data_IF_569629554773
#
_entry.id   IF_569629554773
#
_cell.length_a   1.000
_cell.length_b   1.000
_cell.length_c   1.000
_cell.angle_alpha   90.00
_cell.angle_beta   90.00
_cell.angle_gamma   90.00
#
_symmetry.space_group_name_H-M   'P 1'
#
loop_
_entity.id
_entity.type
_entity.pdbx_description
1 polymer ?
#
# COMPACT_ATOMS: atom_id res chain seq x y z
N UNK A 1 -19.21 -7.18 -5.66
CA UNK A 1 -18.76 -6.92 -4.44
C UNK A 1 -18.19 -4.93 -4.29
N UNK A 2 -18.37 -4.09 -3.57
CA UNK A 2 -17.93 -3.13 -3.87
C UNK A 2 -16.57 -2.87 -3.14
N UNK A 3 -15.64 -1.97 -3.49
CA UNK A 3 -14.41 -1.37 -3.33
C UNK A 3 -14.27 -1.72 -1.92
N UNK A 4 -14.51 -0.83 -1.19
CA UNK A 4 -14.21 -0.59 0.21
C UNK A 4 -14.58 -2.24 1.23
N UNK A 5 -15.54 -2.82 0.63
CA UNK A 5 -15.90 -4.02 1.26
C UNK A 5 -14.83 -5.07 1.09
N UNK A 6 -13.96 -4.87 -0.42
CA UNK A 6 -12.65 -6.10 -0.50
C UNK A 6 -11.89 -5.51 0.23
N UNK A 7 -11.33 -3.91 0.50
CA UNK A 7 -10.96 -3.47 1.08
C UNK A 7 -10.59 -3.56 2.69
N UNK A 8 -11.69 -4.00 3.65
CA UNK A 8 -11.96 -4.18 4.49
C UNK A 8 -11.60 -5.75 4.96
N UNK A 9 -11.72 -6.78 4.07
CA UNK A 9 -11.41 -7.96 4.34
C UNK A 9 -10.00 -7.93 4.15
N UNK A 10 -9.38 -7.44 2.78
CA UNK A 10 -7.77 -7.49 2.55
C UNK A 10 -6.94 -7.33 3.74
N UNK A 11 -7.57 -6.18 4.84
CA UNK A 11 -7.10 -5.13 5.78
C UNK A 11 -6.97 -6.25 7.27
N UNK A 12 -7.85 -7.05 7.56
CA UNK A 12 -8.68 -7.68 7.80
C UNK A 12 -7.39 -9.43 8.24
N UNK A 13 -6.65 -9.42 7.31
CA UNK A 13 -5.53 -10.31 7.30
C UNK A 13 -4.48 -9.89 8.05
N UNK A 14 -3.45 -10.44 8.81
CA UNK A 14 -2.87 -10.35 9.62
C UNK A 14 -0.96 -10.47 9.00
N UNK A 15 -0.88 -9.41 8.11
CA UNK A 15 0.22 -9.84 6.97
C UNK A 15 1.27 -9.23 8.07
N UNK A 16 1.44 -8.70 8.87
CA UNK A 16 2.68 -8.48 9.98
C UNK A 16 3.36 -9.73 9.86
N UNK A 17 2.89 -11.09 10.12
CA UNK A 17 3.19 -12.65 10.13
C UNK A 17 4.00 -12.80 9.10
N UNK A 18 3.88 -12.34 7.86
CA UNK A 18 4.48 -12.64 6.26
C UNK A 18 6.12 -12.31 7.00
N UNK A 19 6.28 -11.14 7.46
CA UNK A 19 7.94 -10.74 7.73
C UNK A 19 8.67 -11.83 9.06
N UNK A 20 7.91 -12.74 9.85
CA UNK A 20 8.30 -13.54 10.86
C UNK A 20 8.52 -14.87 9.65
N UNK A 21 8.37 -14.87 8.79
CA UNK A 21 8.19 -16.04 7.76
C UNK A 21 9.92 -16.52 6.64
N UNK A 22 10.81 -16.57 6.81
CA UNK A 22 12.07 -16.48 6.31
C UNK A 22 11.95 -17.54 5.04
N UNK A 23 12.43 -16.71 3.86
CA UNK A 23 12.10 -17.66 2.37
C UNK A 23 10.65 -17.07 1.85
N UNK A 24 9.26 -17.52 2.73
CA UNK A 24 8.25 -17.22 2.02
C UNK A 24 7.46 -17.63 0.90
N UNK A 25 8.03 -18.81 0.66
CA UNK A 25 7.37 -19.26 -0.79
C UNK A 25 6.36 -19.34 -0.93
N UNK A 26 5.56 -19.58 -2.29
CA UNK A 26 4.32 -19.60 -2.79
C UNK A 26 3.66 -20.59 -1.62
N UNK A 27 4.01 -21.46 -1.26
CA UNK A 27 2.76 -22.41 -0.35
C UNK A 27 2.93 -21.76 1.38
N UNK A 28 3.83 -21.41 1.35
CA UNK A 28 3.83 -20.81 2.36
C UNK A 28 2.86 -19.74 2.85
N UNK A 29 2.64 -18.60 1.42
CA UNK A 29 1.44 -17.53 1.43
C UNK A 29 0.25 -18.33 1.58
N UNK A 30 0.17 -19.00 0.34
CA UNK A 30 -1.29 -20.01 0.17
C UNK A 30 -1.35 -20.03 1.87
N UNK A 31 -0.62 -20.93 2.77
CA UNK A 31 -0.84 -21.29 4.37
C UNK A 31 -1.20 -20.09 4.95
N UNK A 32 -0.71 -18.99 5.02
CA UNK A 32 -0.90 -18.15 5.77
C UNK A 32 -2.22 -17.77 5.15
N UNK A 33 -2.94 -17.24 3.78
CA UNK A 33 -4.63 -16.80 3.94
C UNK A 33 -5.43 -17.98 4.06
N UNK A 34 -4.88 -19.14 4.13
CA UNK A 34 -6.00 -20.24 4.53
C UNK A 34 -5.89 -20.11 6.04
N UNK A 35 -5.01 -20.09 6.49
CA UNK A 35 -4.74 -19.90 8.08
C UNK A 35 -5.72 -18.50 8.73
N UNK A 36 -5.73 -17.79 8.10
CA UNK A 36 -6.09 -16.14 8.40
C UNK A 36 -7.63 -16.56 8.45
N UNK A 37 -7.55 -16.62 7.47
CA UNK A 37 -9.72 -16.74 6.81
C UNK A 37 -10.16 -17.99 8.02
N UNK A 38 -9.87 -18.77 7.80
CA UNK A 38 -10.07 -19.91 8.45
C UNK A 38 -10.68 -19.88 10.19
N UNK A 39 -9.68 -18.85 10.60
CA UNK A 39 -9.51 -18.26 12.03
C UNK A 39 -10.92 -17.22 11.95
N UNK A 40 -11.34 -16.26 11.29
CA UNK A 40 -12.47 -15.56 11.48
C UNK A 40 -13.46 -15.76 11.70
N UNK A 41 -13.77 -17.13 11.10
CA UNK A 41 -15.17 -17.51 11.86
C UNK A 41 -15.50 -19.39 11.48
N UNK A 42 -16.26 -20.12 12.27
CA UNK A 42 -16.32 -21.36 12.41
C UNK A 42 -16.72 -21.82 10.82
N UNK A 43 -17.44 -20.82 10.46
CA UNK A 43 -17.97 -21.07 9.37
C UNK A 43 -17.16 -20.87 7.90
N UNK A 44 -16.18 -20.10 7.99
CA UNK A 44 -15.27 -20.12 6.99
C UNK A 44 -14.33 -21.13 6.71
N UNK A 45 -13.95 -22.02 5.78
CA UNK A 45 -13.20 -22.96 5.14
C UNK A 45 -12.37 -22.35 3.87
N UNK A 46 -11.63 -23.43 3.40
CA UNK A 46 -10.84 -23.09 2.36
C UNK A 46 -11.04 -24.41 1.14
N UNK A 47 -10.81 -24.41 -0.22
CA UNK A 47 -11.03 -25.24 -1.05
C UNK A 47 -9.31 -25.53 -1.64
N UNK A 48 -8.08 -26.48 -1.35
CA UNK A 48 -6.60 -27.03 -1.62
C UNK A 48 -7.59 -27.61 -2.66
N UNK A 49 -6.62 -27.59 -3.64
CA UNK A 49 -6.85 -28.76 -5.07
C UNK A 49 -7.84 -27.96 -5.70
N UNK A 50 -8.11 -26.84 -5.64
CA UNK A 50 -9.23 -26.18 -6.48
C UNK A 50 -9.69 -26.66 -8.33
N UNK A 51 -10.86 -27.34 -8.49
CA UNK A 51 -10.81 -27.85 -9.14
C UNK A 51 -10.75 -26.72 -10.71
N UNK A 52 -10.97 -26.99 -12.17
CA UNK A 52 -10.81 -26.26 -13.17
C UNK A 52 -12.68 -26.08 -13.05
N UNK A 53 -12.10 -24.34 -13.58
CA UNK A 53 -13.70 -23.85 -14.08
C UNK A 53 -14.16 -24.41 -15.50
N UNK A 54 -13.25 -24.91 -15.87
CA UNK A 54 -13.56 -25.66 -17.25
C UNK A 54 -13.96 -26.79 -16.92
N UNK A 55 -15.02 -27.83 -17.28
CA UNK A 55 -14.73 -29.10 -17.55
C UNK A 55 -14.73 -29.81 -18.80
N UNK A 56 -13.16 -30.73 -19.01
CA UNK A 56 -13.09 -31.72 -19.94
C UNK A 56 -12.41 -32.33 -19.55
N UNK A 57 -11.92 -33.42 -20.58
CA UNK A 57 -10.59 -34.64 -19.99
C UNK A 57 -9.48 -34.28 -20.19
N UNK A 58 -8.79 -34.48 -19.08
CA UNK A 58 -7.34 -34.00 -18.58
C UNK A 58 -6.57 -33.01 -18.68
N UNK A 59 -5.75 -32.43 -18.31
CA UNK A 59 -4.65 -31.18 -17.92
C UNK A 59 -4.65 -30.03 -18.79
N UNK A 60 -5.08 -30.45 -20.26
CA UNK A 60 -4.82 -29.26 -21.07
C UNK A 60 -5.80 -28.54 -21.32
N UNK A 61 -5.67 -27.26 -20.98
CA UNK A 61 -6.57 -26.07 -20.98
C UNK A 61 -6.80 -25.58 -19.62
N UNK A 62 -7.25 -26.73 -18.08
CA UNK A 62 -7.48 -26.64 -17.00
C UNK A 62 -6.52 -25.41 -16.66
N UNK A 63 -7.51 -24.51 -15.73
CA UNK A 63 -7.03 -23.18 -14.88
C UNK A 63 -7.40 -23.52 -13.37
N UNK A 64 -6.00 -23.77 -13.31
CA UNK A 64 -6.74 -24.30 -11.48
C UNK A 64 -6.05 -22.89 -10.80
N UNK A 65 -6.91 -22.40 -9.94
CA UNK A 65 -6.05 -21.62 -8.75
C UNK A 65 -5.89 -22.06 -7.59
N UNK A 66 -4.74 -21.55 -6.90
CA UNK A 66 -4.15 -22.19 -6.06
C UNK A 66 -5.09 -22.74 -4.63
N UNK A 67 -6.04 -21.82 -4.44
CA UNK A 67 -7.13 -21.51 -3.18
C UNK A 67 -8.03 -21.07 -3.80
N UNK A 68 -9.64 -21.63 -2.84
CA UNK A 68 -10.85 -20.80 -2.53
C UNK A 68 -11.08 -20.55 -1.17
N UNK A 69 -11.27 -19.37 -1.17
CA UNK A 69 -11.66 -19.05 0.46
C UNK A 69 -13.08 -19.26 0.46
N UNK A 70 -13.86 -20.25 1.16
CA UNK A 70 -15.40 -20.39 1.12
C UNK A 70 -16.15 -19.73 2.27
N UNK A 71 -16.90 -19.35 2.43
CA UNK A 71 -17.97 -18.93 3.57
C UNK A 71 -19.49 -19.91 3.54
N UNK A 72 -19.50 -20.13 4.75
CA UNK A 72 -20.65 -21.18 4.65
C UNK A 72 -20.36 -22.24 3.78
N UNK A 73 -21.27 -22.85 2.57
CA UNK A 73 -21.87 -23.57 1.99
C UNK A 73 -20.95 -23.51 0.51
N UNK A 74 -20.71 -22.13 0.54
CA UNK A 74 -20.19 -21.37 -1.17
C UNK A 74 -18.82 -21.25 -1.23
N UNK A 75 -18.37 -21.05 -2.45
CA UNK A 75 -16.95 -20.39 -2.56
C UNK A 75 -17.33 -18.63 -2.57
N UNK A 76 -16.09 -18.60 -2.29
CA UNK A 76 -16.27 -16.57 -2.03
C UNK A 76 -14.96 -15.57 -2.58
N UNK A 77 -14.02 -16.27 -1.99
CA UNK A 77 -12.76 -15.66 -3.18
C UNK A 77 -11.67 -16.86 -3.62
N UNK A 78 -11.47 -16.45 -4.73
CA UNK A 78 -10.55 -17.35 -5.62
C UNK A 78 -9.09 -16.58 -5.61
N UNK A 79 -8.21 -16.98 -5.09
CA UNK A 79 -6.66 -16.54 -4.79
C UNK A 79 -5.72 -17.31 -5.87
N UNK A 80 -5.23 -16.67 -6.21
CA UNK A 80 -4.12 -16.76 -6.79
C UNK A 80 -2.37 -16.18 -6.34
N UNK A 81 -1.54 -16.93 -5.83
CA UNK A 81 -0.46 -16.18 -5.69
C UNK A 81 0.62 -16.62 -7.18
N UNK A 82 1.34 -15.58 -7.01
CA UNK A 82 2.44 -15.60 -8.31
C UNK A 82 3.59 -14.66 -8.57
N UNK A 83 4.82 -14.98 -8.26
CA UNK A 83 6.07 -14.76 -8.36
C UNK A 83 7.00 -14.22 -9.78
N UNK A 84 6.25 -14.96 -10.45
CA UNK A 84 6.52 -14.60 -12.34
C UNK A 84 5.98 -13.36 -12.42
N UNK A 85 6.37 -12.18 -12.78
CA UNK A 85 5.50 -11.56 -13.13
C UNK A 85 4.56 -11.25 -15.16
N UNK A 86 5.35 -12.60 -15.83
CA UNK A 86 5.07 -12.67 -16.93
C UNK A 86 3.81 -13.80 -16.63
N UNK A 87 3.31 -13.97 -15.63
CA UNK A 87 2.03 -14.58 -15.58
C UNK A 87 0.86 -14.32 -14.74
N UNK A 88 1.45 -12.84 -14.58
CA UNK A 88 -0.05 -12.36 -14.10
C UNK A 88 -1.41 -11.98 -14.55
N UNK A 89 -0.73 -12.17 -16.14
CA UNK A 89 -2.32 -11.74 -16.92
C UNK A 89 -3.15 -12.96 -16.86
N UNK A 90 -2.46 -14.11 -16.98
CA UNK A 90 -3.06 -15.61 -16.74
C UNK A 90 -3.55 -15.90 -15.90
N UNK A 91 -3.13 -15.24 -14.40
CA UNK A 91 -3.58 -15.32 -13.26
C UNK A 91 -4.74 -14.51 -13.14
N UNK A 92 -4.75 -13.41 -13.46
CA UNK A 92 -6.32 -12.79 -13.93
C UNK A 92 -7.09 -13.47 -14.88
N UNK A 93 -6.83 -13.92 -15.62
CA UNK A 93 -7.43 -14.80 -16.73
C UNK A 93 -8.14 -15.85 -16.18
N UNK A 94 -7.49 -16.67 -15.20
CA UNK A 94 -7.87 -17.58 -14.40
C UNK A 94 -9.30 -17.23 -13.12
N UNK A 95 -8.87 -16.17 -12.41
CA UNK A 95 -9.42 -15.64 -11.74
C UNK A 95 -10.82 -15.43 -12.39
N UNK A 96 -10.96 -14.44 -13.92
CA UNK A 96 -11.60 -14.18 -14.23
C UNK A 96 -12.71 -15.14 -14.56
N UNK A 97 -12.15 -16.71 -15.16
CA UNK A 97 -12.77 -17.43 -15.60
C UNK A 97 -13.45 -18.22 -14.64
N UNK A 98 -13.10 -18.13 -13.25
CA UNK A 98 -13.90 -18.12 -12.21
C UNK A 98 -15.14 -17.40 -11.45
N UNK A 99 -14.83 -16.41 -11.49
CA UNK A 99 -15.75 -15.47 -11.19
C UNK A 99 -17.06 -15.93 -12.82
N UNK A 100 -16.67 -16.16 -13.40
CA UNK A 100 -17.21 -15.53 -14.83
C UNK A 100 -18.38 -17.32 -14.88
N UNK A 101 -17.88 -18.37 -14.42
CA UNK A 101 -18.71 -19.90 -14.05
C UNK A 101 -19.60 -20.06 -12.93
N UNK A 102 -20.38 -19.23 -12.88
CA UNK A 102 -21.97 -18.96 -12.13
C UNK A 102 -23.00 -20.45 -12.23
N UNK A 103 -22.02 -21.45 -13.11
CA UNK A 103 -23.08 -23.00 -12.82
C UNK A 103 -22.69 -23.49 -11.36
N UNK A 104 -21.53 -23.52 -11.70
CA UNK A 104 -19.94 -24.56 -10.55
C UNK A 104 -19.52 -23.56 -9.72
N UNK A 105 -19.34 -22.23 -9.79
CA UNK A 105 -19.23 -21.60 -8.89
C UNK A 105 -19.75 -20.05 -8.16
N UNK A 106 -21.13 -20.27 -8.10
CA UNK A 106 -22.25 -19.34 -7.72
C UNK A 106 -21.56 -18.70 -5.81
N UNK A 107 -21.33 -17.43 -6.05
CA UNK A 107 -20.90 -16.71 -4.62
C UNK A 107 -19.79 -16.58 -4.78
N UNK A 108 -18.61 -16.80 -5.76
CA UNK A 108 -17.12 -15.90 -5.84
C UNK A 108 -17.84 -13.97 -5.82
N UNK A 109 -17.11 -13.48 -4.82
CA UNK A 109 -17.96 -12.42 -4.97
C UNK A 109 -16.64 -11.26 -5.87
N UNK A 110 -15.19 -12.09 -4.93
CA UNK A 110 -14.03 -11.18 -6.08
C UNK A 110 -13.13 -11.90 -6.06
N UNK A 111 -11.98 -11.77 -6.67
CA UNK A 111 -10.63 -12.64 -7.06
C UNK A 111 -9.68 -11.65 -5.96
N UNK A 112 -8.47 -12.67 -5.96
CA UNK A 112 -7.54 -11.79 -4.78
C UNK A 112 -6.04 -12.59 -5.54
N UNK A 113 -5.46 -11.89 -6.30
CA UNK A 113 -4.00 -12.12 -6.92
C UNK A 113 -3.04 -11.47 -5.69
N UNK A 114 -2.08 -12.31 -5.26
CA UNK A 114 -1.03 -12.17 -4.22
C UNK A 114 0.25 -11.88 -5.22
N UNK A 115 0.77 -11.20 -5.16
CA UNK A 115 2.06 -10.93 -6.29
C UNK A 115 3.44 -10.51 -5.35
N UNK A 116 4.62 -11.63 -5.56
CA UNK A 116 6.12 -11.86 -4.82
C UNK A 116 6.81 -10.84 -6.05
N UNK A 117 7.94 -9.61 -5.43
CA UNK A 117 8.36 -8.18 -5.92
C UNK A 117 9.40 -8.83 -5.09
N UNK A 118 11.19 -9.49 -5.86
CA UNK A 118 12.30 -8.87 -5.82
C UNK A 118 12.90 -8.13 -5.87
N UNK A 119 12.97 -7.15 -4.86
CA UNK A 119 13.74 -5.79 -4.99
C UNK A 119 15.10 -5.27 -5.31
N UNK A 120 15.79 -6.59 -4.65
CA UNK A 120 17.63 -6.61 -5.03
C UNK A 120 18.07 -7.94 -5.47
N UNK A 121 19.03 -8.31 -5.54
CA UNK A 121 19.95 -9.65 -5.74
C UNK A 121 20.06 -10.29 -7.17
N UNK A 122 20.46 -11.08 -7.67
CA UNK A 122 20.59 -11.40 -8.90
C UNK A 122 19.29 -11.63 -9.73
N UNK A 123 17.92 -12.40 -8.45
CA UNK A 123 16.93 -12.56 -9.43
C UNK A 123 15.71 -11.57 -9.41
N UNK A 124 16.65 -10.01 -9.14
CA UNK A 124 14.99 -8.72 -8.88
C UNK A 124 14.67 -8.79 -9.96
N UNK A 125 12.79 -8.64 -9.69
CA UNK A 125 12.59 -8.00 -10.82
C UNK A 125 11.12 -7.32 -10.19
N UNK A 126 10.85 -6.11 -11.18
CA UNK A 126 9.52 -5.51 -10.56
C UNK A 126 8.20 -5.35 -11.01
N UNK A 127 7.13 -5.68 -10.56
CA UNK A 127 5.81 -5.60 -10.73
C UNK A 127 6.02 -4.89 -11.62
N UNK A 128 4.76 -5.19 -12.78
CA UNK A 128 4.31 -4.29 -14.03
C UNK A 128 3.02 -3.42 -13.61
N UNK A 129 2.76 -3.01 -12.50
CA UNK A 129 1.72 -2.59 -11.88
C UNK A 129 0.47 -2.00 -12.93
N UNK A 130 1.17 -0.85 -13.52
CA UNK A 130 0.45 -0.38 -14.84
C UNK A 130 -0.43 -1.03 -15.55
N UNK A 131 0.19 -2.32 -16.40
CA UNK A 131 -0.14 -3.17 -17.47
C UNK A 131 -1.15 -3.73 -16.82
N UNK A 132 -0.80 -4.37 -15.39
CA UNK A 132 -1.57 -5.35 -14.58
C UNK A 132 -3.06 -4.44 -13.96
N UNK A 133 -3.00 -3.53 -13.31
CA UNK A 133 -4.16 -2.45 -13.25
C UNK A 133 -5.17 -2.54 -14.55
N UNK A 134 -4.42 -1.71 -15.47
CA UNK A 134 -5.07 -1.64 -16.65
C UNK A 134 -5.90 -2.98 -17.13
N UNK A 135 -5.22 -4.21 -17.25
CA UNK A 135 -5.44 -5.70 -17.74
C UNK A 135 -6.65 -5.82 -16.83
N UNK A 136 -6.67 -5.59 -15.32
CA UNK A 136 -7.48 -6.40 -14.32
C UNK A 136 -9.14 -5.30 -14.55
N UNK A 137 -8.59 -4.22 -14.72
CA UNK A 137 -10.03 -2.92 -14.78
C UNK A 137 -10.81 -3.76 -16.35
N UNK A 138 -10.16 -4.10 -17.20
CA UNK A 138 -10.73 -4.36 -18.44
C UNK A 138 -11.18 -5.98 -18.30
N UNK A 139 -11.04 -6.75 -17.57
CA UNK A 139 -12.02 -7.54 -17.53
C UNK A 139 -13.27 -7.19 -16.73
N UNK A 140 -13.80 -5.88 -16.52
CA UNK A 140 -14.75 -5.77 -15.20
C UNK A 140 -15.25 -6.79 -14.50
N UNK A 141 -14.27 -7.09 -13.50
CA UNK A 141 -14.88 -7.39 -12.44
C UNK A 141 -14.29 -7.58 -11.16
N UNK A 142 -14.77 -7.88 -10.20
CA UNK A 142 -14.10 -7.62 -8.53
C UNK A 142 -12.47 -8.05 -8.60
N UNK A 143 -11.67 -7.09 -7.99
CA UNK A 143 -10.44 -8.24 -8.21
C UNK A 143 -9.92 -7.42 -7.45
N UNK A 144 -9.27 -8.05 -6.59
CA UNK A 144 -7.56 -6.64 -4.79
C UNK A 144 -6.29 -7.51 -5.84
N UNK A 145 -5.36 -6.94 -6.25
CA UNK A 145 -3.93 -7.28 -5.69
C UNK A 145 -3.32 -6.78 -3.93
N UNK A 146 -2.09 -7.98 -3.74
CA UNK A 146 -1.50 -7.55 -2.62
C UNK A 146 0.29 -7.80 -3.47
N UNK A 147 0.75 -7.11 -3.27
CA UNK A 147 2.13 -6.83 -3.79
C UNK A 147 2.88 -7.01 -2.42
N UNK A 148 3.59 -8.10 -2.32
CA UNK A 148 4.41 -8.01 -1.44
C UNK A 148 6.03 -8.22 -1.95
N UNK A 149 6.16 -6.60 -1.62
CA UNK A 149 7.79 -6.93 -1.86
C UNK A 149 8.87 -7.04 -0.87
N UNK A 150 9.89 -7.93 -1.34
CA UNK A 150 10.98 -8.78 -0.86
C UNK A 150 12.33 -7.93 -1.39
N UNK A 151 13.23 -7.61 0.02
CA UNK A 151 14.84 -7.41 -0.27
C UNK A 151 15.41 -8.65 0.76
N UNK A 152 16.60 -9.04 -0.42
CA UNK A 152 17.66 -10.30 -0.08
C UNK A 152 18.53 -9.59 1.71
N UNK A 153 18.14 -10.09 2.61
CA UNK A 153 18.82 -10.02 3.77
C UNK A 153 20.14 -9.76 3.71
N UNK A 154 20.85 -8.83 5.06
CA UNK A 154 21.86 -9.14 4.20
C UNK A 154 22.31 -9.90 5.99
N UNK A 155 23.28 -10.86 5.80
CA UNK A 155 22.94 -12.03 6.88
C UNK A 155 24.32 -11.70 7.99
N UNK A 156 24.41 -11.86 9.11
CA UNK A 156 25.64 -11.88 9.87
C UNK A 156 25.91 -13.00 9.65
N UNK A 157 26.65 -13.50 11.51
CA UNK A 157 27.17 -15.10 11.60
C UNK A 157 26.57 -15.55 12.79
N UNK A 158 25.36 -15.47 12.58
CA UNK A 158 24.59 -16.34 14.04
C UNK A 158 24.06 -17.74 13.54
N UNK A 159 24.05 -18.21 13.98
CA UNK A 159 23.46 -19.71 13.93
C UNK A 159 22.55 -19.77 12.96
N UNK A 160 21.22 -18.88 13.47
CA UNK A 160 20.29 -18.95 12.52
C UNK A 160 20.84 -18.28 11.40
N UNK A 161 21.79 -17.07 10.91
CA UNK A 161 21.91 -16.50 9.77
C UNK A 161 22.44 -17.88 8.84
N UNK A 162 23.39 -18.70 9.66
CA UNK A 162 24.23 -20.07 8.86
C UNK A 162 22.70 -20.79 8.51
N UNK A 163 21.68 -21.44 9.60
CA UNK A 163 21.00 -21.85 8.60
C UNK A 163 20.43 -21.24 7.48
N UNK A 164 19.69 -19.98 7.84
CA UNK A 164 18.98 -19.13 6.24
C UNK A 164 19.76 -19.42 5.59
N UNK A 165 21.16 -19.38 5.38
CA UNK A 165 21.81 -19.33 4.06
C UNK A 165 22.13 -20.48 2.96
N UNK A 166 21.97 -21.66 4.19
CA UNK A 166 21.28 -23.11 3.70
C UNK A 166 19.98 -23.07 2.91
N UNK A 167 18.90 -22.07 3.03
CA UNK A 167 17.98 -22.25 2.56
C UNK A 167 17.84 -22.16 1.02
N UNK A 168 17.00 -23.24 0.16
CA UNK A 168 16.97 -22.79 -1.49
C UNK A 168 16.03 -21.48 -1.81
N UNK A 169 15.12 -20.98 -0.76
CA UNK A 169 14.61 -19.81 -1.69
C UNK A 169 14.78 -18.46 -1.19
N UNK A 170 16.70 -18.49 -0.24
CA UNK A 170 17.27 -17.62 0.42
C UNK A 170 16.25 -16.91 1.13
N UNK A 171 17.34 -16.17 2.14
CA UNK A 171 16.16 -15.36 3.31
C UNK A 171 15.47 -13.81 2.55
N UNK A 172 14.51 -13.67 2.74
CA UNK A 172 14.24 -12.32 2.22
C UNK A 172 13.36 -11.68 3.01
N UNK A 173 14.07 -10.09 3.53
CA UNK A 173 13.20 -9.36 4.56
C UNK A 173 11.77 -8.78 3.71
N UNK A 174 11.02 -8.03 3.80
CA UNK A 174 9.36 -7.63 3.62
C UNK A 174 9.83 -5.98 3.67
N UNK A 175 9.99 -5.46 2.89
CA UNK A 175 10.14 -4.20 2.25
C UNK A 175 8.88 -3.21 2.85
N UNK A 176 7.49 -3.73 1.55
CA UNK A 176 6.21 -3.03 1.37
C UNK A 176 5.60 -4.53 1.41
N UNK A 177 4.22 -3.74 1.72
CA UNK A 177 3.16 -5.01 1.13
C UNK A 177 1.81 -3.75 0.76
N UNK A 178 2.11 -3.52 -0.34
CA UNK A 178 0.77 -2.80 -0.89
C UNK A 178 -0.39 -3.62 -1.71
N UNK A 179 -1.57 -2.71 -1.23
CA UNK A 179 -2.75 -3.69 -2.26
C UNK A 179 -3.18 -2.61 -2.98
N UNK A 180 -4.06 -2.91 -3.70
CA UNK A 180 -4.91 -1.78 -5.06
C UNK A 180 -6.20 -3.10 -5.02
N UNK A 181 -6.95 -2.48 -5.51
CA UNK A 181 -8.54 -3.16 -5.18
C UNK A 181 -9.55 -2.11 -6.24
N UNK A 182 -10.12 -3.27 -7.10
CA UNK A 182 -11.01 -2.57 -8.09
C UNK A 182 -12.31 -3.04 -7.82
N UNK A 183 -13.80 -2.92 -7.18
CA UNK A 183 -15.18 -3.13 -6.77
C UNK A 183 -15.90 -3.42 -7.86
N UNK A 184 -16.72 -3.78 -7.88
CA UNK A 184 -18.48 -3.87 -8.80
C UNK A 184 -18.92 -2.49 -9.03
N UNK A 185 -18.56 -1.34 -8.09
CA UNK A 185 -18.73 -0.27 -8.10
C UNK A 185 -18.19 0.65 -9.06
N UNK A 186 -17.46 -0.23 -9.68
CA UNK A 186 -15.81 0.55 -10.41
C UNK A 186 -14.51 1.70 -9.68
N UNK A 187 -14.84 1.71 -8.60
CA UNK A 187 -13.53 2.69 -7.80
C UNK A 187 -12.51 1.83 -7.68
N UNK A 188 -11.70 2.72 -7.28
CA UNK A 188 -10.15 2.35 -7.48
C UNK A 188 -9.51 2.34 -5.85
N UNK A 189 -9.32 1.79 -5.30
CA UNK A 189 -9.10 2.11 -4.14
C UNK A 189 -7.21 1.56 -3.45
N UNK A 190 -6.51 2.18 -2.92
CA UNK A 190 -5.25 1.13 -2.64
C UNK A 190 -4.19 1.77 -1.25
N UNK A 191 -3.46 1.10 -1.13
CA UNK A 191 -2.70 1.43 -0.12
C UNK A 191 -1.42 0.26 0.80
N UNK A 192 -1.40 0.56 1.58
CA UNK A 192 -0.35 -0.77 2.39
C UNK A 192 -1.17 -1.12 3.37
N UNK A 193 -0.33 -2.30 3.60
CA UNK A 193 -1.19 -3.15 4.46
C UNK A 193 0.22 -3.57 5.60
N UNK A 194 1.40 -3.22 5.26
CA UNK A 194 2.66 -3.51 6.16
C UNK A 194 2.36 -2.70 7.51
N UNK A 195 2.11 -3.08 8.73
CA UNK A 195 2.07 -2.39 10.14
C UNK A 195 3.75 -2.01 9.98
N UNK A 196 4.74 -3.35 10.09
CA UNK A 196 5.65 -2.89 10.49
C UNK A 196 6.98 -2.04 9.48
N UNK A 197 6.52 -1.57 8.53
CA UNK A 197 7.41 -0.77 7.88
C UNK A 197 7.55 0.81 9.52
N UNK A 198 6.18 0.91 10.10
CA UNK A 198 5.73 1.80 11.18
C UNK A 198 6.48 1.50 12.19
N UNK A 199 6.46 0.07 12.53
CA UNK A 199 7.42 0.05 13.88
C UNK A 199 9.19 -0.38 14.11
N UNK A 200 9.50 -0.63 12.85
CA UNK A 200 11.09 -0.62 11.96
C UNK A 200 11.39 0.38 12.04
N UNK A 201 10.98 1.47 11.17
CA UNK A 201 11.31 3.27 11.42
C UNK A 201 10.99 3.32 12.80
N UNK A 202 10.53 2.84 13.65
CA UNK A 202 10.48 3.21 15.30
C UNK A 202 11.48 2.62 16.06
N UNK A 203 12.11 1.20 15.47
CA UNK A 203 12.97 0.66 16.48
C UNK A 203 13.99 0.82 16.21
N UNK A 204 14.79 0.90 14.87
CA UNK A 204 15.72 1.41 14.55
C UNK A 204 16.36 2.75 14.67
N UNK A 205 15.99 3.67 15.63
CA UNK A 205 16.58 4.81 15.57
C UNK A 205 16.67 5.70 17.02
N UNK A 206 18.03 4.54 16.48
CA UNK A 206 18.84 4.83 17.55
C UNK A 206 20.13 5.75 16.58
N UNK A 207 19.86 7.11 16.48
CA UNK A 207 20.90 7.50 15.27
C UNK A 207 20.75 7.47 14.32
N UNK A 208 20.62 8.61 13.27
CA UNK A 208 20.73 9.24 11.67
C UNK A 208 19.57 8.87 10.70
N UNK A 209 19.16 10.32 10.58
CA UNK A 209 18.58 10.50 9.38
C UNK A 209 17.13 10.19 8.77
N UNK A 210 16.15 10.11 9.77
CA UNK A 210 15.17 9.79 8.83
C UNK A 210 14.25 11.06 7.88
N UNK A 211 14.64 10.70 6.95
CA UNK A 211 13.71 11.15 5.71
C UNK A 211 12.12 11.39 5.60
N UNK A 212 11.68 12.05 6.80
CA UNK A 212 10.06 11.87 6.42
C UNK A 212 9.87 12.17 5.08
N UNK A 213 8.61 11.45 4.05
CA UNK A 213 8.30 11.89 2.91
C UNK A 213 6.97 11.95 2.79
N UNK A 214 6.12 12.77 3.21
CA UNK A 214 4.82 12.63 2.38
C UNK A 214 4.75 12.85 1.22
N UNK A 215 3.84 11.91 0.52
CA UNK A 215 3.93 11.31 -0.69
C UNK A 215 2.87 12.52 -1.58
N UNK A 216 2.95 12.37 -2.98
CA UNK A 216 2.28 13.32 -3.84
C UNK A 216 0.76 12.77 -3.64
N UNK A 217 0.27 11.61 -3.57
CA UNK A 217 -0.67 11.00 -3.45
C UNK A 217 -1.60 11.41 -1.85
N UNK A 218 -0.64 11.49 -0.86
CA UNK A 218 -1.18 12.15 -0.09
C UNK A 218 -1.48 13.32 0.30
N UNK A 219 -0.60 14.11 -0.07
CA UNK A 219 -0.84 15.63 -0.26
C UNK A 219 -2.72 15.59 -1.32
N UNK A 220 -2.66 15.54 -2.13
CA UNK A 220 -3.91 15.40 -2.84
C UNK A 220 -4.98 15.05 -1.96
N UNK A 221 -4.89 13.41 -1.57
CA UNK A 221 -5.57 13.00 -0.81
C UNK A 221 -6.19 14.64 0.95
N UNK A 222 -5.19 15.00 0.81
CA UNK A 222 -5.64 15.91 2.28
C UNK A 222 -6.21 16.78 1.57
N UNK A 223 -5.62 17.81 0.44
CA UNK A 223 -6.23 18.70 -0.23
C UNK A 223 -7.77 18.46 -0.50
N UNK A 224 -8.26 17.34 -1.12
CA UNK A 224 -9.47 16.86 -0.99
C UNK A 224 -10.44 16.86 -0.45
N UNK A 225 -9.64 16.32 1.17
CA UNK A 225 -10.79 15.97 1.98
C UNK A 225 -11.07 17.51 2.77
N UNK A 226 -10.12 18.34 2.61
CA UNK A 226 -10.24 19.86 3.36
C UNK A 226 -11.15 20.72 2.64
N UNK A 227 -11.68 20.13 1.05
CA UNK A 227 -12.49 21.50 0.26
C UNK A 227 -12.40 22.58 0.42
N UNK A 228 -10.93 22.95 0.30
CA UNK A 228 -11.00 24.62 0.10
C UNK A 228 -10.04 24.75 -0.65
N UNK A 229 -10.68 25.90 -1.77
CA UNK A 229 -9.99 26.35 -2.63
C UNK A 229 -8.65 27.09 -2.50
N UNK A 230 -8.46 28.08 -1.74
CA UNK A 230 -7.76 28.28 -1.07
C UNK A 230 -7.09 27.82 0.50
N UNK A 231 -6.14 27.64 1.02
CA UNK A 231 -5.74 27.34 2.08
C UNK A 231 -4.04 27.59 2.85
N UNK A 232 -3.71 27.40 3.86
CA UNK A 232 -2.49 27.74 4.41
C UNK A 232 -1.49 26.64 4.79
N UNK A 233 -0.77 26.33 4.93
CA UNK A 233 0.20 25.60 5.98
C UNK A 233 -0.62 25.12 7.13
N UNK A 234 -1.29 26.00 7.61
CA UNK A 234 -1.22 25.72 9.22
C UNK A 234 -2.82 25.03 9.13
N UNK A 235 -3.80 25.38 7.50
CA UNK A 235 -4.99 24.61 7.67
C UNK A 235 -4.61 23.42 7.42
N UNK A 236 -3.99 23.20 6.49
CA UNK A 236 -3.16 21.44 6.10
C UNK A 236 -2.72 20.51 7.47
N UNK A 237 -2.08 21.59 8.36
CA UNK A 237 -1.29 20.46 9.71
C UNK A 237 -2.01 20.24 10.74
N UNK A 238 -3.49 21.53 10.74
CA UNK A 238 -4.69 21.26 11.37
C UNK A 238 -5.52 20.11 10.89
N UNK A 239 -5.87 19.95 9.31
CA UNK A 239 -6.18 18.95 9.28
C UNK A 239 -5.61 17.43 9.89
N UNK A 240 -4.24 17.52 8.87
CA UNK A 240 -3.43 16.22 10.19
C UNK A 240 -3.65 16.04 11.31
N UNK A 241 -3.43 17.19 12.32
CA UNK A 241 -3.42 16.91 13.50
C UNK A 241 -5.05 16.42 13.74
N UNK A 242 -5.86 16.49 13.14
CA UNK A 242 -7.54 15.93 13.86
C UNK A 242 -8.13 14.50 13.07
N UNK A 243 -7.10 14.33 11.77
CA UNK A 243 -7.52 13.66 10.90
C UNK A 243 -6.69 12.70 10.97
N UNK A 244 -5.69 12.51 11.24
CA UNK A 244 -4.28 11.41 10.35
C UNK A 244 -3.67 11.40 11.92
N UNK A 245 -3.90 11.18 12.55
CA UNK A 245 -3.03 11.09 14.33
C UNK A 245 -1.84 10.23 13.90
N UNK A 246 -1.58 9.30 13.20
CA UNK A 246 -0.21 8.37 12.65
C UNK A 246 0.57 9.25 12.07
N UNK A 247 0.18 10.16 10.78
CA UNK A 247 0.91 10.86 9.98
C UNK A 247 1.26 12.35 11.30
N UNK A 248 0.96 12.83 11.97
CA UNK A 248 0.99 13.68 13.43
C UNK A 248 2.44 13.27 13.84
N UNK A 249 1.92 12.16 14.61
CA UNK A 249 2.96 11.19 15.75
C UNK A 249 4.06 11.07 14.60
N UNK A 250 4.22 11.04 13.18
CA UNK A 250 5.81 10.73 12.24
C UNK A 250 6.52 12.22 12.66
N UNK A 251 5.35 13.57 12.30
CA UNK A 251 6.15 14.50 12.07
C UNK A 251 6.20 15.06 13.17
N UNK A 252 5.85 14.94 14.67
CA UNK A 252 6.47 15.49 15.63
C UNK A 252 7.45 14.60 16.10
N UNK A 253 7.86 13.34 15.86
CA UNK A 253 8.48 12.29 16.22
C UNK A 253 9.95 12.71 15.34
N UNK A 254 10.44 12.61 14.14
CA UNK A 254 11.52 13.58 13.59
C UNK A 254 12.28 14.60 13.69
N UNK A 255 10.98 15.80 13.89
CA UNK A 255 11.14 17.01 14.49
C UNK A 255 11.50 17.74 16.28
N UNK A 256 11.15 16.30 17.51
CA UNK A 256 11.13 16.33 18.50
C UNK A 256 12.73 15.80 19.46
N UNK A 257 13.40 15.50 18.43
CA UNK A 257 15.02 14.80 18.45
C UNK A 257 16.15 16.18 18.21
N UNK A 258 15.93 16.80 17.67
CA UNK A 258 17.16 17.74 17.01
C UNK A 258 17.60 19.06 17.74
N UNK A 259 17.85 18.77 18.78
CA UNK A 259 19.23 19.45 20.02
C UNK A 259 19.86 20.35 18.61
N UNK A 260 20.08 19.92 17.71
CA UNK A 260 21.10 20.03 16.59
C UNK A 260 20.35 20.91 15.47
N UNK A 261 19.53 20.93 15.12
CA UNK A 261 18.81 21.39 14.04
C UNK A 261 17.82 22.71 14.32
N UNK A 262 18.47 24.01 15.16
CA UNK A 262 18.06 25.39 14.73
C UNK A 262 17.03 25.11 14.01
N UNK A 263 15.91 25.65 14.33
CA UNK A 263 14.58 25.86 13.62
C UNK A 263 13.80 25.42 12.60
N UNK A 264 14.13 24.24 12.28
CA UNK A 264 12.84 23.24 11.09
C UNK A 264 12.15 22.69 11.50
N UNK A 265 10.75 23.07 11.85
CA UNK A 265 9.37 22.51 12.32
C UNK A 265 8.44 21.35 11.60
N UNK A 266 7.75 20.54 11.95
CA UNK A 266 6.95 20.44 11.27
C UNK A 266 6.03 20.92 10.28
N UNK A 267 6.02 21.97 10.60
CA UNK A 267 4.89 23.11 9.60
C UNK A 267 6.36 23.77 8.39
N UNK A 268 7.74 24.16 8.99
CA UNK A 268 8.84 24.26 7.74
C UNK A 268 8.58 23.07 6.67
N UNK A 269 8.89 22.08 7.24
CA UNK A 269 8.79 21.15 6.06
C UNK A 269 7.58 20.82 5.34
N UNK A 270 6.39 20.63 6.08
CA UNK A 270 4.79 21.04 5.24
C UNK A 270 4.85 21.77 4.32
N UNK A 271 5.35 22.83 4.59
CA UNK A 271 5.38 24.60 4.06
C UNK A 271 6.25 24.21 2.70
N UNK A 272 7.37 23.30 2.91
CA UNK A 272 8.46 23.26 1.86
C UNK A 272 8.01 21.99 0.90
N UNK A 273 7.40 20.87 1.20
CA UNK A 273 6.92 20.08 0.59
C UNK A 273 5.62 20.93 -0.30
N UNK A 274 4.88 21.25 0.16
CA UNK A 274 3.52 21.76 -0.26
C UNK A 274 4.11 23.39 -1.72
N UNK A 275 5.17 23.84 -1.49
CA UNK A 275 5.59 24.19 -2.05
C UNK A 275 6.52 23.61 -3.68
N UNK A 276 7.32 22.84 -3.42
CA UNK A 276 7.74 21.38 -4.16
C UNK A 276 6.94 21.00 -5.10
N UNK A 277 5.77 20.41 -4.02
CA UNK A 277 4.52 19.71 -5.03
C UNK A 277 3.90 20.73 -5.94
N UNK A 278 3.90 21.84 -5.86
CA UNK A 278 3.02 22.87 -6.48
C UNK A 278 3.53 23.01 -7.94
N UNK A 279 4.65 23.10 -7.97
CA UNK A 279 6.39 23.30 -8.80
C UNK A 279 5.60 22.08 -10.01
N UNK A 280 5.41 20.74 -9.63
CA UNK A 280 5.24 19.60 -10.54
C UNK A 280 3.99 19.64 -11.46
N UNK A 281 3.81 19.46 -12.52
CA UNK A 281 3.09 19.61 -14.14
C UNK A 281 1.77 18.73 -13.52
N UNK A 282 1.62 17.59 -12.55
CA UNK A 282 0.42 17.07 -12.71
C UNK A 282 0.38 17.96 -11.14
N UNK A 283 0.42 18.72 -10.07
CA UNK A 283 0.29 19.59 -9.26
C UNK A 283 -1.58 19.88 -9.41
N UNK A 284 -1.77 19.49 -8.27
CA UNK A 284 -3.66 20.14 -8.32
C UNK A 284 -3.59 21.80 -7.41
N UNK A 285 -2.34 22.03 -7.16
CA UNK A 285 -1.84 23.00 -6.86
C UNK A 285 -1.55 24.19 -8.09
N UNK A 286 -2.00 25.82 -8.20
CA UNK A 286 -1.26 26.59 -8.93
C UNK A 286 0.37 27.00 -8.44
N UNK A 287 1.25 27.18 -9.39
CA UNK A 287 2.84 27.17 -9.18
C UNK A 287 2.96 28.13 -7.71
N UNK A 288 3.47 27.90 -6.54
CA UNK A 288 4.01 28.69 -5.65
C UNK A 288 5.37 29.54 -6.07
N UNK A 289 5.08 30.75 -6.17
CA UNK A 289 6.26 31.71 -6.74
C UNK A 289 6.96 31.91 -5.43
N UNK A 290 8.19 32.28 -4.83
CA UNK A 290 9.03 32.61 -3.88
C UNK A 290 8.64 33.97 -3.19
N UNK A 291 8.92 34.15 -2.29
CA UNK A 291 8.64 35.24 -1.43
C UNK A 291 9.47 36.82 -2.63
N UNK A 292 10.54 36.65 -2.88
CA UNK A 292 11.58 37.61 -3.19
C UNK A 292 11.62 37.92 -4.99
N UNK A 293 10.59 36.88 -5.64
CA UNK A 293 10.65 37.35 -6.69
C UNK A 293 8.93 37.30 -6.78
N UNK A 294 8.22 37.45 -5.85
CA UNK A 294 6.38 37.52 -5.84
C UNK A 294 5.97 38.72 -5.26
N UNK A 295 6.57 39.56 -4.68
CA UNK A 295 5.98 40.88 -4.14
C UNK A 295 4.45 40.56 -3.18
N UNK A 296 4.35 39.29 -2.82
CA UNK A 296 3.20 39.26 -1.82
C UNK A 296 2.23 38.33 -2.74
N UNK A 297 2.48 37.41 -3.73
CA UNK A 297 0.71 37.45 -4.34
C UNK A 297 0.51 35.35 -3.83
N UNK A 298 1.90 34.71 -3.33
CA UNK A 298 1.52 33.63 -2.84
C UNK A 298 2.23 33.68 -0.97
N UNK A 299 1.91 34.85 -0.39
CA UNK A 299 2.45 34.82 1.16
C UNK A 299 0.82 35.90 1.55
N UNK A 300 0.46 35.49 2.57
CA UNK A 300 -0.24 37.07 3.65
C UNK A 300 0.25 36.88 4.90
N UNK A 301 0.32 38.59 5.49
CA UNK A 301 0.50 38.51 6.83
C UNK A 301 -0.35 37.55 7.72
N UNK A 302 0.40 36.75 8.84
CA UNK A 302 -0.06 36.30 9.80
C UNK A 302 -0.79 37.03 10.90
N UNK A 303 -1.82 36.36 11.66
CA UNK A 303 -1.97 37.15 13.09
C UNK A 303 -1.17 37.00 14.16
N UNK A 304 -1.14 37.70 15.12
CA UNK A 304 -0.57 37.50 16.10
C UNK A 304 -0.08 36.01 17.01
N UNK A 305 -1.44 35.73 16.94
CA UNK A 305 -1.86 34.43 17.35
C UNK A 305 -1.12 33.29 16.68
N UNK A 306 -1.31 33.41 15.05
CA UNK A 306 -0.34 32.60 13.73
C UNK A 306 0.96 32.41 14.33
N UNK A 307 1.08 34.00 14.12
CA UNK A 307 3.09 34.34 14.24
C UNK A 307 3.49 33.69 15.54
N UNK A 308 2.81 33.36 16.77
CA UNK A 308 3.39 32.58 17.90
C UNK A 308 3.39 30.77 17.11
N UNK A 309 2.96 30.82 16.86
CA UNK A 309 2.51 28.83 16.06
C UNK A 309 3.54 29.17 15.14
N UNK A 310 3.65 29.83 14.23
CA UNK A 310 4.34 29.79 13.16
C UNK A 310 5.79 30.20 13.31
N UNK A 311 5.81 31.00 14.04
CA UNK A 311 7.34 32.16 14.32
C UNK A 311 7.97 32.50 12.82
N UNK A 312 6.99 32.99 12.24
CA UNK A 312 7.27 33.64 10.71
C UNK A 312 6.12 34.88 10.91
N UNK A 313 6.41 36.35 10.11
CA UNK A 313 5.02 37.32 10.00
C UNK A 313 4.73 37.13 8.70
N UNK A 314 4.80 36.35 8.18
CA UNK A 314 4.00 35.56 6.30
C UNK A 314 4.16 34.10 6.48
N UNK A 315 2.66 33.77 5.88
CA UNK A 315 2.53 32.36 6.03
C UNK A 315 2.28 31.87 4.31
N UNK A 316 2.95 30.98 3.64
CA UNK A 316 2.62 30.60 2.49
C UNK A 316 1.40 30.09 2.62
N UNK A 317 0.42 30.41 0.71
CA UNK A 317 -0.73 30.62 0.52
C UNK A 317 -0.93 29.51 -0.17
N UNK A 318 -1.75 28.32 -0.48
CA UNK A 318 -2.15 27.56 -1.80
C UNK A 318 -3.32 27.43 -2.16
N UNK A 319 -3.13 27.67 -3.88
CA UNK A 319 -4.23 27.97 -4.42
C UNK A 319 -5.04 26.77 -5.08
N UNK A 320 -5.60 25.85 -5.29
CA UNK A 320 -6.41 25.18 -6.66
C UNK A 320 -6.24 25.33 -7.89
N UNK A 321 -6.26 24.59 -8.26
CA UNK A 321 -5.92 24.89 -10.01
C UNK A 321 -7.06 25.43 -11.02
#
# INVERSE_FOLDING_TARGET
MNSLFIENIIKEFNWDIITSMYGNSHSSIIGFLSSEWIKKSPDHSVLDGVPSPFVGKGRKGQKNADIILCKGDKPFIVVEVETLVSKYLEKIDSIASYIGNTEDYDGISFGLLVMLNYTNGGNKYKHNWHDVKQYAISKDIPIAFVSIEKSKVDLGDTVLDQLKRRNEYYPWEISSIDYWAFGSDRKIIGGNLFKRYKAQMYAKNENKDVKIQISNEKIELVINKMGLDEFTVLDFYDYIKDNEKDLLERLDSAFMNSENKKGYSPLNYISNRLVHYSRQNDSLLSPHVSYEKGKDKCFMKVSEKDKERFKSDYIAVFKLK
#
